data_IF_649082081978
#
_entry.id   IF_649082081978
#
_cell.length_a   1.000
_cell.length_b   1.000
_cell.length_c   1.000
_cell.angle_alpha   90.00
_cell.angle_beta   90.00
_cell.angle_gamma   90.00
#
_symmetry.space_group_name_H-M   'P 1'
#
loop_
_entity.id
_entity.type
_entity.pdbx_description
1 polymer ?
#
# COMPACT_ATOMS: atom_id res chain seq x y z
N UNK A 1 11.60 2.38 17.53
CA UNK A 1 10.98 1.06 17.48
C UNK A 1 9.54 1.09 17.86
N UNK A 2 9.24 1.53 18.98
CA UNK A 2 7.57 1.61 18.29
C UNK A 2 6.17 1.31 17.23
N UNK A 3 7.11 2.47 16.63
CA UNK A 3 6.49 2.02 15.17
C UNK A 3 6.52 0.93 14.03
N UNK A 4 7.62 0.88 14.20
CA UNK A 4 7.87 -0.96 13.49
C UNK A 4 7.32 -2.09 14.44
N UNK A 5 7.06 -2.55 15.50
CA UNK A 5 6.39 -2.96 16.68
C UNK A 5 5.26 -2.88 16.18
N UNK A 6 4.41 -1.85 15.55
CA UNK A 6 3.01 -1.21 15.69
C UNK A 6 2.60 -2.03 14.52
N UNK A 7 3.77 -1.87 13.31
CA UNK A 7 3.27 -2.11 11.59
C UNK A 7 3.38 -3.62 12.07
N UNK A 8 4.25 -4.40 12.74
CA UNK A 8 4.51 -5.91 12.63
C UNK A 8 3.12 -6.51 13.00
N UNK A 9 2.85 -5.82 13.84
CA UNK A 9 0.90 -6.29 14.95
C UNK A 9 0.46 -6.35 13.82
N UNK A 10 -0.08 -4.95 13.32
CA UNK A 10 -1.19 -4.70 12.58
C UNK A 10 -0.89 -5.81 10.99
N UNK A 11 -0.06 -6.24 10.22
CA UNK A 11 0.09 -7.46 9.53
C UNK A 11 -0.28 -8.97 10.13
N UNK A 12 0.09 -9.03 11.48
CA UNK A 12 0.05 -10.33 11.99
C UNK A 12 -1.64 -10.28 12.43
N UNK A 13 -2.63 -9.06 12.98
CA UNK A 13 -3.71 -8.78 12.33
C UNK A 13 -4.61 -9.44 11.78
N UNK A 14 -4.04 -8.88 10.24
CA UNK A 14 -4.80 -9.08 9.10
C UNK A 14 -4.60 -10.09 8.26
N UNK A 15 -3.36 -10.94 8.54
CA UNK A 15 -3.22 -12.08 7.95
C UNK A 15 -2.55 -13.43 8.46
N UNK A 16 -3.86 -14.23 8.52
CA UNK A 16 -4.02 -15.35 9.39
C UNK A 16 -2.48 -16.06 8.80
N UNK A 17 -2.03 -16.60 8.27
CA UNK A 17 -1.01 -17.43 7.93
C UNK A 17 0.33 -16.35 8.56
N UNK A 18 0.11 -15.28 8.86
CA UNK A 18 1.42 -15.08 10.19
C UNK A 18 0.85 -14.99 11.39
N UNK A 19 1.13 -15.76 11.99
CA UNK A 19 1.02 -17.01 13.34
C UNK A 19 1.76 -15.55 14.52
N UNK A 20 2.83 -15.40 13.98
CA UNK A 20 3.60 -14.90 14.80
C UNK A 20 4.72 -13.20 14.63
N UNK A 21 4.71 -12.48 15.10
CA UNK A 21 5.77 -11.19 15.07
C UNK A 21 6.81 -11.76 14.35
N UNK A 22 7.61 -12.74 14.89
CA UNK A 22 9.29 -12.79 14.49
C UNK A 22 8.88 -13.11 12.87
N UNK A 23 8.03 -14.22 12.64
CA UNK A 23 7.50 -14.50 11.33
C UNK A 23 7.45 -13.02 10.27
N UNK A 24 6.09 -12.27 10.15
CA UNK A 24 6.52 -11.09 9.61
C UNK A 24 7.82 -10.40 9.25
N UNK A 25 8.27 -10.44 10.40
CA UNK A 25 9.43 -9.14 10.87
C UNK A 25 10.50 -10.37 9.68
N UNK A 26 10.48 -11.34 9.63
CA UNK A 26 11.77 -12.47 8.96
C UNK A 26 11.53 -12.43 7.06
N UNK A 27 10.02 -13.08 7.20
CA UNK A 27 9.38 -13.25 5.96
C UNK A 27 8.64 -12.59 5.19
N UNK A 28 8.33 -12.22 5.79
CA UNK A 28 7.01 -10.92 4.63
C UNK A 28 7.53 -9.76 4.37
N UNK A 29 7.08 -9.82 2.75
CA UNK A 29 8.15 -8.78 1.86
C UNK A 29 7.61 -7.35 1.52
N UNK A 30 6.36 -6.98 2.36
CA UNK A 30 5.78 -5.92 2.56
C UNK A 30 6.18 -5.42 3.33
N UNK A 31 6.40 -5.91 4.92
CA UNK A 31 7.38 -5.17 5.73
C UNK A 31 8.69 -4.81 5.38
N UNK A 32 9.70 -5.93 5.34
CA UNK A 32 10.76 -5.69 5.02
C UNK A 32 10.90 -4.09 4.05
N UNK A 33 9.95 -4.49 2.67
CA UNK A 33 9.84 -3.17 2.33
C UNK A 33 9.84 -1.62 2.25
N UNK A 34 8.59 -1.45 3.40
CA UNK A 34 8.52 -0.61 4.16
C UNK A 34 9.52 -0.01 4.91
N UNK A 35 10.11 -1.08 5.85
CA UNK A 35 11.02 -0.91 7.04
C UNK A 35 12.30 -0.21 6.15
N UNK A 36 12.36 -0.12 5.02
CA UNK A 36 13.87 -0.39 3.84
C UNK A 36 13.44 1.42 3.81
N UNK A 37 12.30 1.22 3.19
CA UNK A 37 11.62 2.34 2.66
C UNK A 37 12.00 3.60 3.69
N UNK A 38 11.69 3.60 5.03
CA UNK A 38 12.01 4.36 6.10
C UNK A 38 13.42 4.83 6.01
N UNK A 39 14.41 4.03 5.30
CA UNK A 39 15.84 4.14 6.15
C UNK A 39 16.37 5.09 4.90
N UNK A 40 15.29 5.02 3.37
CA UNK A 40 15.57 5.64 2.74
C UNK A 40 15.03 6.65 2.06
N UNK A 41 13.64 7.01 3.02
CA UNK A 41 13.43 8.00 3.13
C UNK A 41 13.95 9.47 4.08
N UNK A 42 14.64 8.91 4.95
CA UNK A 42 15.62 9.60 6.48
C UNK A 42 16.41 9.92 5.67
N UNK A 43 17.43 8.98 4.88
CA UNK A 43 18.66 9.08 4.34
C UNK A 43 18.07 10.84 2.84
N UNK A 44 17.28 10.56 1.99
CA UNK A 44 16.43 11.52 1.10
C UNK A 44 15.99 12.61 1.82
N UNK A 45 15.50 12.75 2.78
CA UNK A 45 15.07 13.93 3.76
C UNK A 45 16.14 15.15 3.97
N UNK A 46 17.64 13.93 4.26
CA UNK A 46 19.07 15.13 4.71
C UNK A 46 19.32 15.02 3.83
N UNK A 47 19.03 14.90 2.09
CA UNK A 47 19.71 15.47 1.16
C UNK A 47 20.58 14.20 0.57
N UNK A 48 21.11 13.13 1.47
CA UNK A 48 21.63 11.86 0.91
C UNK A 48 21.30 11.12 -0.32
N UNK A 49 20.78 12.02 -1.23
CA UNK A 49 20.06 10.98 -2.53
C UNK A 49 20.31 9.95 -3.20
N UNK A 50 22.05 9.72 -3.30
CA UNK A 50 22.28 8.31 -3.56
C UNK A 50 22.32 7.48 -2.76
N UNK A 51 22.32 7.50 -1.31
CA UNK A 51 22.10 6.48 -0.11
C UNK A 51 21.12 6.19 -0.33
N UNK A 52 19.81 7.18 -0.33
CA UNK A 52 18.61 6.85 -0.64
C UNK A 52 17.64 6.14 -1.78
N UNK A 53 18.47 6.21 -2.67
CA UNK A 53 18.48 5.28 -3.79
C UNK A 53 19.28 4.20 -4.29
N UNK A 54 20.69 3.92 -3.30
CA UNK A 54 20.72 2.71 -3.10
C UNK A 54 20.02 1.98 -2.39
N UNK A 55 19.41 2.23 -0.73
CA UNK A 55 19.17 1.35 -0.65
C UNK A 55 17.65 0.95 -0.85
N UNK A 56 16.64 1.92 -1.55
CA UNK A 56 15.46 1.55 -2.14
C UNK A 56 15.87 0.12 -3.53
N UNK A 57 17.08 0.33 -4.04
CA UNK A 57 17.30 -0.72 -5.19
C UNK A 57 17.64 -1.96 -4.25
N UNK A 58 18.20 -1.68 -3.37
CA UNK A 58 18.43 -3.21 -2.69
C UNK A 58 17.18 -4.02 -2.31
N UNK A 59 16.36 -3.13 -0.91
CA UNK A 59 14.84 -3.44 -0.80
C UNK A 59 14.63 -3.99 -2.54
N UNK A 60 14.20 -3.10 -3.21
CA UNK A 60 13.45 -3.61 -4.91
C UNK A 60 14.14 -4.81 -4.97
N UNK A 61 15.37 -5.24 -5.17
CA UNK A 61 16.16 -6.43 -5.64
C UNK A 61 15.70 -7.75 -4.74
N UNK A 62 15.69 -7.25 -3.30
CA UNK A 62 14.92 -8.29 -2.50
C UNK A 62 13.78 -8.78 -2.33
N UNK A 63 12.94 -7.90 -2.35
CA UNK A 63 11.19 -8.16 -2.04
C UNK A 63 10.69 -7.75 -3.37
N UNK A 64 11.08 -7.28 -4.43
CA UNK A 64 10.54 -7.18 -5.55
C UNK A 64 9.17 -6.04 -6.02
N UNK A 65 9.22 -5.10 -4.40
CA UNK A 65 8.15 -4.06 -4.25
C UNK A 65 9.39 -2.61 -4.25
N UNK A 66 8.88 -1.98 -5.66
CA UNK A 66 9.84 -0.84 -5.77
C UNK A 66 9.13 0.39 -4.76
N UNK A 67 9.51 0.88 -4.10
CA UNK A 67 8.87 2.40 -3.12
C UNK A 67 9.80 3.92 -3.96
N UNK A 68 9.64 4.79 -3.70
CA UNK A 68 10.99 5.90 -4.35
C UNK A 68 11.18 6.30 -2.80
N UNK A 69 12.53 6.63 -2.63
CA UNK A 69 12.59 7.38 -1.27
C UNK A 69 11.59 8.48 -1.27
N UNK A 70 11.53 9.63 -2.06
CA UNK A 70 10.82 10.87 -1.89
C UNK A 70 9.33 10.11 -1.74
N UNK A 71 8.55 8.77 -1.75
CA UNK A 71 7.14 8.60 -1.35
C UNK A 71 7.42 9.12 -0.04
N UNK A 72 6.04 9.25 0.83
CA UNK A 72 5.17 9.27 2.09
C UNK A 72 4.69 8.40 2.59
N UNK A 73 5.29 7.48 2.82
CA UNK A 73 4.43 6.27 3.31
C UNK A 73 4.05 6.23 4.95
N UNK A 74 2.76 6.23 5.49
CA UNK A 74 2.22 6.36 6.80
C UNK A 74 2.43 5.09 7.48
N UNK A 75 1.98 4.88 8.23
CA UNK A 75 1.53 3.64 9.68
C UNK A 75 1.00 2.70 8.98
N UNK A 76 0.91 1.09 9.32
CA UNK A 76 -0.36 0.75 9.63
C UNK A 76 -0.42 0.28 8.08
N UNK A 77 0.29 0.68 6.98
CA UNK A 77 0.23 0.47 5.34
C UNK A 77 0.24 -1.40 5.41
N UNK A 78 -0.34 -1.69 4.69
CA UNK A 78 -0.25 -3.44 4.22
C UNK A 78 0.15 -3.65 3.07
N UNK A 79 0.98 -4.21 2.99
CA UNK A 79 1.41 -4.55 1.29
C UNK A 79 1.45 -5.91 1.34
N UNK A 80 0.29 -6.53 0.50
CA UNK A 80 -0.11 -7.89 1.11
C UNK A 80 0.89 -8.58 -0.63
N UNK A 81 1.47 -9.26 -0.64
CA UNK A 81 2.32 -10.18 -1.08
C UNK A 81 3.51 -8.98 -1.89
N UNK A 82 2.78 -8.23 -2.73
CA UNK A 82 3.86 -6.94 -2.80
C UNK A 82 4.85 -7.37 -4.08
N UNK A 83 4.70 -8.37 -4.79
CA UNK A 83 5.58 -8.23 -6.17
C UNK A 83 4.82 -7.60 -7.23
N UNK A 84 6.18 -7.13 -8.01
CA UNK A 84 5.59 -6.09 -8.78
C UNK A 84 4.74 -4.73 -8.52
N UNK A 85 5.06 -4.63 -6.93
CA UNK A 85 4.17 -2.90 -6.38
C UNK A 85 5.37 -1.97 -7.02
N UNK A 86 4.79 -0.86 -7.55
CA UNK A 86 5.77 0.58 -7.57
C UNK A 86 5.12 1.74 -7.54
N UNK A 87 6.18 2.13 -6.19
CA UNK A 87 4.70 3.41 -5.67
C UNK A 87 5.97 4.96 -5.77
N UNK A 88 5.70 5.51 -7.12
CA UNK A 88 6.31 6.54 -7.08
C UNK A 88 6.71 7.77 -6.22
N UNK A 89 7.98 8.58 -6.57
CA UNK A 89 8.20 9.78 -6.13
C UNK A 89 7.75 10.52 -4.71
N UNK A 90 6.70 11.08 -5.71
CA UNK A 90 5.72 12.12 -4.86
C UNK A 90 4.33 11.63 -4.45
N UNK A 91 4.27 9.93 -4.56
CA UNK A 91 2.96 9.46 -3.59
C UNK A 91 3.28 9.51 -2.48
N UNK A 92 1.63 9.77 -1.97
CA UNK A 92 0.95 9.70 -0.61
C UNK A 92 0.53 8.72 -0.28
N UNK A 93 0.76 7.89 0.57
CA UNK A 93 0.24 6.59 1.42
C UNK A 93 -0.48 6.73 2.40
N UNK A 94 -1.66 7.02 3.12
CA UNK A 94 -1.86 7.54 4.43
C UNK A 94 -2.27 5.89 5.29
N UNK A 95 -1.86 6.35 6.63
CA UNK A 95 -2.16 5.41 7.55
C UNK A 95 -3.33 4.19 7.31
N UNK A 96 -3.17 2.79 7.50
CA UNK A 96 -4.37 1.84 7.28
C UNK A 96 -4.62 1.08 5.90
N UNK A 97 -3.99 2.17 4.98
CA UNK A 97 -3.92 1.65 3.55
C UNK A 97 -3.50 -0.06 3.43
N UNK A 98 -4.67 -0.46 2.39
CA UNK A 98 -4.09 -1.77 2.07
C UNK A 98 -3.81 -1.58 0.53
N UNK A 99 -2.40 -2.11 -0.14
CA UNK A 99 -2.12 -2.61 -1.34
C UNK A 99 -1.67 -3.82 -1.67
N UNK A 100 -2.12 -4.76 -2.78
CA UNK A 100 -2.20 -5.90 -3.50
C UNK A 100 -0.82 -5.70 -4.43
N UNK A 101 -0.32 -7.09 -4.43
CA UNK A 101 0.68 -7.29 -5.66
C UNK A 101 0.28 -6.25 -6.66
N UNK A 102 1.32 -6.01 -7.58
CA UNK A 102 1.03 -5.48 -9.06
C UNK A 102 0.62 -4.57 -8.75
N UNK A 103 0.44 -3.68 -8.22
CA UNK A 103 -0.35 -2.00 -7.79
C UNK A 103 0.99 -1.18 -8.73
N UNK A 104 0.70 -0.07 -9.30
CA UNK A 104 1.91 0.89 -9.52
C UNK A 104 0.47 2.35 -9.41
N UNK A 105 1.18 3.22 -8.66
CA UNK A 105 1.23 4.44 -8.09
C UNK A 105 1.79 5.18 -8.81
N UNK A 106 1.31 5.59 -10.12
CA UNK A 106 2.62 5.84 -11.14
C UNK A 106 1.88 7.39 -11.42
N UNK A 107 2.87 8.03 -12.23
CA UNK A 107 2.47 9.16 -12.73
C UNK A 107 2.13 9.15 -14.14
N UNK A 108 1.18 9.98 -14.80
CA UNK A 108 0.53 10.06 -16.08
C UNK A 108 1.07 10.54 -17.24
N UNK A 109 2.17 11.75 -17.03
CA UNK A 109 2.98 12.23 -17.85
C UNK A 109 3.97 13.13 -16.89
N UNK A 110 5.09 12.95 -17.81
CA UNK A 110 6.30 13.93 -17.39
C UNK A 110 6.10 15.40 -16.70
N UNK A 111 6.03 16.19 -15.71
CA UNK A 111 4.98 16.98 -14.70
C UNK A 111 6.62 17.01 -13.68
N UNK A 112 6.96 18.60 -13.13
CA UNK A 112 7.17 18.86 -11.93
C UNK A 112 6.53 18.89 -10.83
N UNK A 113 6.89 19.18 -9.80
CA UNK A 113 6.30 18.88 -8.40
C UNK A 113 5.46 17.45 -7.97
N UNK A 114 4.44 17.63 -7.69
CA UNK A 114 3.08 16.36 -7.86
C UNK A 114 2.84 15.93 -8.57
N UNK A 115 2.94 14.57 -8.78
CA UNK A 115 2.01 13.78 -10.32
C UNK A 115 1.95 12.41 -9.82
N UNK A 116 2.53 11.96 -8.63
CA UNK A 116 2.09 10.91 -7.92
C UNK A 116 0.53 10.57 -7.05
N UNK A 117 -0.53 9.79 -7.32
CA UNK A 117 -1.90 9.48 -5.87
C UNK A 117 -1.45 10.14 -5.28
N UNK A 118 -2.40 10.28 -4.49
CA UNK A 118 -2.31 10.69 -2.79
C UNK A 118 -3.66 9.25 -2.51
N UNK A 119 -3.24 8.34 -1.41
CA UNK A 119 -3.83 7.01 -1.05
C UNK A 119 -4.27 7.84 0.13
N UNK A 120 -5.81 8.07 0.90
CA UNK A 120 -6.06 8.85 1.92
C UNK A 120 -6.54 7.01 2.70
N UNK A 121 -6.28 7.24 3.93
CA UNK A 121 -6.54 6.47 5.10
C UNK A 121 -7.43 4.93 4.74
N UNK A 122 -7.28 4.11 5.03
CA UNK A 122 -8.31 2.99 5.32
C UNK A 122 -8.31 2.46 3.77
N UNK A 123 -7.63 3.18 2.36
CA UNK A 123 -8.33 2.90 1.76
C UNK A 123 -7.54 1.47 0.98
N UNK A 124 -8.29 0.07 0.00
CA UNK A 124 -7.87 -0.52 -0.42
C UNK A 124 -7.48 -0.21 -1.82
N UNK A 125 -6.15 -0.70 -1.78
CA UNK A 125 -6.06 -0.89 -3.85
C UNK A 125 -5.32 -2.56 -4.16
N UNK A 126 -6.67 -2.71 -5.20
CA UNK A 126 -6.37 -3.64 -5.71
C UNK A 126 -5.26 -4.55 -6.63
N UNK A 127 -5.14 -5.72 -6.54
CA UNK A 127 -4.11 -6.28 -7.08
C UNK A 127 -4.25 -5.57 -8.84
N UNK A 128 -2.91 -5.83 -9.02
CA UNK A 128 -2.12 -5.28 -10.51
C UNK A 128 -3.43 -3.94 -10.54
N UNK A 129 -3.73 -2.76 -9.38
CA UNK A 129 -4.74 -1.92 -10.16
C UNK A 129 -3.43 -0.89 -10.84
N UNK A 130 -3.99 0.19 -11.36
CA UNK A 130 -2.74 1.42 -12.03
C UNK A 130 -3.82 2.51 -11.65
N UNK A 131 -2.97 3.23 -10.50
CA UNK A 131 -3.44 4.35 -10.40
C UNK A 131 -2.22 5.82 -10.65
N UNK A 132 -2.34 6.41 -11.42
CA UNK A 132 -1.91 7.47 -12.41
C UNK A 132 -2.15 8.77 -12.23
N UNK A 133 -1.20 9.26 -11.89
CA UNK A 133 -1.70 11.04 -12.00
C UNK A 133 -1.52 11.43 -10.42
N UNK A 134 -1.68 12.63 -10.36
CA UNK A 134 -1.85 13.59 -9.06
C UNK A 134 -3.67 13.12 -8.89
N UNK A 135 -4.06 12.03 -8.31
CA UNK A 135 -4.92 11.53 -8.33
C UNK A 135 -5.69 11.18 -6.75
N UNK A 136 -6.44 11.64 -6.32
CA UNK A 136 -6.64 11.21 -4.50
C UNK A 136 -7.31 10.06 -4.63
N UNK A 137 -7.13 9.11 -3.90
CA UNK A 137 -8.22 7.91 -3.48
C UNK A 137 -8.89 8.18 -2.03
N UNK A 138 -9.74 8.50 -1.92
CA UNK A 138 -10.57 8.63 -0.80
C UNK A 138 -10.71 7.86 0.45
N UNK A 139 -10.77 8.25 1.55
CA UNK A 139 -10.50 7.44 2.73
C UNK A 139 -12.07 6.60 2.70
N UNK A 140 -11.27 4.94 2.36
CA UNK A 140 -11.62 3.83 2.82
C UNK A 140 -12.52 3.75 1.71
N UNK A 141 -11.96 3.92 0.50
CA UNK A 141 -11.97 3.74 -1.19
C UNK A 141 -11.60 2.62 -1.26
N UNK A 142 -12.30 1.84 -2.61
CA UNK A 142 -11.98 0.43 -2.92
C UNK A 142 -10.88 1.16 -4.28
N UNK A 143 -10.25 0.44 -5.04
CA UNK A 143 -9.85 0.25 -6.32
C UNK A 143 -10.13 -1.14 -6.48
N UNK A 144 -10.68 -1.89 -7.29
CA UNK A 144 -10.70 -2.95 -7.93
C UNK A 144 -9.50 -3.65 -8.27
N UNK A 145 -9.31 -4.61 -8.50
CA UNK A 145 -8.03 -5.67 -9.15
C UNK A 145 -8.15 -5.50 -10.86
N UNK A 146 -7.28 -4.92 -11.30
CA UNK A 146 -6.63 -4.18 -12.89
C UNK A 146 -7.30 -3.37 -12.76
N UNK A 147 -7.88 -2.49 -12.10
CA UNK A 147 -8.39 -1.18 -12.63
C UNK A 147 -7.71 -0.07 -12.57
N UNK A 148 -7.90 0.99 -13.97
CA UNK A 148 -6.91 1.97 -14.35
C UNK A 148 -7.58 2.91 -14.05
N UNK A 149 -7.34 3.63 -12.72
CA UNK A 149 -7.88 5.17 -12.29
C UNK A 149 -6.76 6.65 -12.31
N UNK A 150 -7.84 6.89 -13.47
CA UNK A 150 -7.15 8.46 -14.03
C UNK A 150 -8.09 9.79 -12.84
N UNK A 151 -8.58 9.65 -12.64
CA UNK A 151 -9.67 11.08 -11.46
C UNK A 151 -9.63 10.50 -10.37
N UNK A 152 -10.04 11.36 -9.27
CA UNK A 152 -10.06 11.32 -7.54
C UNK A 152 -11.37 10.04 -7.72
N UNK A 153 -11.37 9.31 -6.70
CA UNK A 153 -12.48 8.09 -6.19
C UNK A 153 -12.51 9.07 -4.73
N UNK A 154 -14.36 9.24 -4.76
CA UNK A 154 -14.75 9.93 -3.57
C UNK A 154 -14.60 8.84 -2.36
N UNK A 155 -14.39 9.46 -1.06
CA UNK A 155 -14.31 8.75 0.23
C UNK A 155 -15.35 7.31 -0.04
N UNK A 156 -15.15 6.33 0.52
CA UNK A 156 -16.20 5.37 1.11
C UNK A 156 -16.47 4.51 -0.38
N UNK A 157 -16.51 5.26 -1.74
CA UNK A 157 -16.51 4.54 -3.24
C UNK A 157 -15.77 3.10 -3.86
N UNK A 158 -16.27 2.83 -4.71
CA UNK A 158 -15.72 1.95 -5.31
C UNK A 158 -14.91 2.18 -7.15
N UNK A 159 -13.67 1.82 -7.17
CA UNK A 159 -13.66 2.40 -8.71
C UNK A 159 -13.12 0.94 -8.93
N UNK A 160 -13.69 0.40 -10.31
CA UNK A 160 -13.34 -0.46 -11.27
C UNK A 160 -13.43 -0.09 -12.39
N UNK A 161 -12.54 -1.56 -13.25
CA UNK A 161 -12.24 -1.53 -14.91
C UNK A 161 -11.09 -0.72 -15.58
N UNK A 162 -10.96 -0.39 -16.52
CA UNK A 162 -10.19 0.48 -17.61
C UNK A 162 -10.80 0.80 -18.52
N UNK A 163 -10.63 2.39 -18.71
CA UNK A 163 -10.31 2.73 -17.49
C UNK A 163 -11.90 2.97 -16.21
N UNK A 164 -11.35 3.57 -15.00
CA UNK A 164 -11.97 3.01 -14.23
C UNK A 164 -13.34 3.82 -13.93
N UNK A 165 -14.43 3.54 -13.95
CA UNK A 165 -15.60 3.72 -13.43
C UNK A 165 -16.17 4.08 -12.11
N UNK A 166 -16.51 4.96 -11.43
CA UNK A 166 -16.72 4.83 -9.80
C UNK A 166 -18.31 4.44 -9.60
N UNK A 167 -18.27 3.49 -9.02
CA UNK A 167 -19.45 3.05 -8.55
C UNK A 167 -19.58 3.39 -6.82
N UNK A 168 -20.99 3.50 -6.96
CA UNK A 168 -21.54 4.18 -5.22
C UNK A 168 -21.42 2.81 -4.63
N UNK A 169 -20.78 2.70 -3.80
CA UNK A 169 -20.46 1.42 -2.55
C UNK A 169 -22.30 1.49 -2.31
N UNK A 170 -22.44 0.35 -1.79
CA UNK A 170 -24.21 -0.69 -1.17
C UNK A 170 -23.06 -0.54 -0.46
N UNK A 171 -24.55 0.00 1.20
CA UNK A 171 -24.08 0.53 2.13
C UNK A 171 -23.51 -0.88 2.76
N UNK A 172 -22.52 -0.55 3.84
CA UNK A 172 -21.39 -1.47 4.23
C UNK A 172 -21.65 -3.41 3.96
N UNK A 173 -21.67 -3.52 3.19
CA UNK A 173 -21.28 -5.51 3.35
C UNK A 173 -20.37 -5.63 5.01
N UNK A 174 -20.95 -5.31 6.10
CA UNK A 174 -20.20 -6.41 7.19
C UNK A 174 -20.13 -7.32 7.40
N UNK A 175 -20.29 -8.21 5.86
CA UNK A 175 -19.77 -9.55 6.05
C UNK A 175 -18.07 -9.73 5.87
N UNK A 176 -17.49 -8.86 4.93
CA UNK A 176 -16.19 -9.47 4.56
C UNK A 176 -15.52 -9.18 5.88
N UNK A 177 -15.52 -8.52 6.89
CA UNK A 177 -15.11 -8.67 8.31
C UNK A 177 -15.35 -9.72 9.33
N UNK A 178 -16.99 -9.88 8.89
CA UNK A 178 -17.41 -10.85 9.94
C UNK A 178 -17.42 -12.46 9.50
N UNK A 179 -17.19 -12.97 8.30
CA UNK A 179 -17.26 -14.04 8.24
C UNK A 179 -15.97 -14.77 8.67
N UNK A 180 -14.57 -13.75 8.53
CA UNK A 180 -13.62 -15.08 9.27
C UNK A 180 -13.71 -14.90 11.07
N UNK A 181 -14.79 -14.22 11.61
CA UNK A 181 -14.75 -14.96 13.13
C UNK A 181 -15.73 -15.98 13.46
N UNK A 182 -16.55 -16.33 12.01
CA UNK A 182 -17.84 -17.36 12.77
C UNK A 182 -17.01 -18.50 12.86
N UNK A 183 -15.98 -18.74 11.60
CA UNK A 183 -15.68 -20.05 11.26
C UNK A 183 -13.43 -20.58 11.61
N UNK A 184 -13.84 -19.81 12.85
CA UNK A 184 -12.28 -20.34 13.83
C UNK A 184 -13.17 -22.02 14.08
N UNK A 185 -12.55 -22.78 13.59
CA UNK A 185 -12.73 -24.41 14.80
C UNK A 185 -12.48 -24.19 15.98
N UNK A 186 -13.89 -24.84 16.41
CA UNK A 186 -13.28 -25.38 17.88
C UNK A 186 -12.37 -26.56 18.05
N UNK A 187 -11.09 -25.95 18.91
CA UNK A 187 -9.89 -26.99 19.46
C UNK A 187 -10.68 -27.85 20.19
N UNK A 188 -10.86 -28.63 20.05
CA UNK A 188 -11.01 -30.04 20.54
C UNK A 188 -9.99 -31.21 20.55
#
# INVERSE_FOLDING_TARGET
MKGILRDARSIQERDPAMPSIAQVILLYPGFTAVLAHRLANAAWKKGHRFAGLLVARIARDLTGIDIHPGAIIGYRVFIDHGMGTVIGETAVVEDDVVIMHGVTLGNRRPASGKRHPTIRRGAFIGAGALVLGDVEIGEEAMVGAGAVVLSDVPPGATATGNPARITKRRARDEGYHRRDREHAPSAD
#
